data_IF_688511670195
#
_entry.id   IF_688511670195
#
_cell.length_a   1.000
_cell.length_b   1.000
_cell.length_c   1.000
_cell.angle_alpha   90.00
_cell.angle_beta   90.00
_cell.angle_gamma   90.00
#
_symmetry.space_group_name_H-M   'P 1'
#
loop_
_entity.id
_entity.type
_entity.pdbx_description
1 polymer ?
#
# COMPACT_ATOMS: atom_id res chain seq x y z
N UNK A 1 12.85 4.19 -11.78
CA UNK A 1 12.02 3.65 -13.05
C UNK A 1 10.76 3.06 -12.58
N UNK A 2 9.90 3.55 -13.41
CA UNK A 2 9.07 3.09 -13.07
C UNK A 2 8.29 1.46 -13.90
N UNK A 3 7.92 0.21 -12.93
CA UNK A 3 7.48 -0.92 -13.67
C UNK A 3 5.96 -0.96 -13.56
N UNK A 4 5.24 -1.26 -13.94
CA UNK A 4 4.04 -1.79 -13.95
C UNK A 4 3.64 -3.28 -13.61
N UNK A 5 2.97 -3.54 -12.66
CA UNK A 5 2.98 -4.55 -12.35
C UNK A 5 1.40 -5.31 -12.64
N UNK A 6 1.61 -6.46 -13.53
CA UNK A 6 0.44 -7.09 -13.63
C UNK A 6 -0.63 -7.57 -12.37
N UNK A 7 -1.70 -7.75 -12.82
CA UNK A 7 -2.78 -7.74 -11.90
C UNK A 7 -2.85 -8.85 -11.83
N UNK A 8 -3.27 -9.37 -10.87
CA UNK A 8 -3.54 -11.01 -10.33
C UNK A 8 -5.26 -11.02 -10.41
N UNK A 9 -6.20 -9.90 -10.66
CA UNK A 9 -7.61 -10.06 -10.28
C UNK A 9 -8.11 -10.35 -9.23
N UNK A 10 -7.40 -10.56 -7.91
CA UNK A 10 -7.73 -10.72 -6.99
C UNK A 10 -7.24 -9.98 -5.97
N UNK A 11 -7.62 -9.29 -4.87
CA UNK A 11 -7.49 -8.45 -3.99
C UNK A 11 -6.99 -7.42 -4.76
N UNK A 12 -5.72 -7.16 -3.83
CA UNK A 12 -5.20 -5.88 -3.68
C UNK A 12 -3.99 -5.83 -4.30
N UNK A 13 -4.03 -6.15 -5.90
CA UNK A 13 -2.80 -6.22 -6.23
C UNK A 13 -1.72 -4.78 -6.46
N UNK A 14 -0.07 -5.15 -6.56
CA UNK A 14 0.23 -3.91 -6.68
C UNK A 14 0.28 -3.46 -8.45
N UNK A 15 -0.31 -2.32 -8.59
CA UNK A 15 -0.44 -1.89 -10.10
C UNK A 15 0.76 -0.82 -10.20
N UNK A 16 1.75 -0.59 -9.51
CA UNK A 16 3.11 0.40 -9.83
C UNK A 16 3.88 0.32 -9.20
N UNK A 17 4.59 -0.13 -9.29
CA UNK A 17 6.64 -0.29 -8.43
C UNK A 17 7.35 0.95 -9.10
N UNK A 18 7.69 1.82 -8.05
CA UNK A 18 8.98 2.89 -8.62
C UNK A 18 10.15 2.04 -7.63
N UNK A 19 11.27 1.77 -8.32
CA UNK A 19 12.60 1.71 -7.44
C UNK A 19 13.27 3.12 -7.36
N UNK A 20 13.67 3.34 -6.19
CA UNK A 20 14.10 4.30 -5.71
C UNK A 20 15.72 4.24 -4.83
N UNK A 21 16.49 5.09 -4.83
CA UNK A 21 17.61 5.13 -4.09
C UNK A 21 18.91 3.95 -4.46
N UNK A 22 19.05 3.32 -6.18
CA UNK A 22 19.70 2.69 -6.06
C UNK A 22 19.09 0.79 -6.46
N UNK A 23 17.52 0.84 -6.31
CA UNK A 23 17.32 -0.54 -5.98
C UNK A 23 16.68 -0.69 -4.32
N UNK A 24 17.42 0.30 -3.53
CA UNK A 24 17.06 -0.03 -2.30
C UNK A 24 16.15 0.30 -1.54
N UNK A 25 15.00 1.07 -2.10
CA UNK A 25 13.76 1.65 -1.65
C UNK A 25 13.19 1.43 -2.82
N UNK A 26 11.71 0.75 -2.93
CA UNK A 26 10.44 0.69 -3.80
C UNK A 26 9.09 1.37 -3.22
N UNK A 27 9.06 2.19 -3.96
CA UNK A 27 7.76 2.90 -3.73
C UNK A 27 6.65 1.78 -4.23
N UNK A 28 5.46 1.29 -4.03
CA UNK A 28 4.05 0.55 -4.36
C UNK A 28 2.92 1.75 -4.27
N UNK A 29 2.33 1.31 -5.40
CA UNK A 29 0.66 1.75 -5.70
C UNK A 29 -0.35 0.84 -5.76
N UNK A 30 -1.36 0.75 -4.68
CA UNK A 30 -1.96 -0.30 -4.48
C UNK A 30 -3.41 0.58 -4.52
N UNK A 31 -4.46 0.22 -4.97
CA UNK A 31 -5.88 0.42 -4.90
C UNK A 31 -7.01 -0.54 -4.12
N UNK A 32 -7.30 0.28 -2.73
CA UNK A 32 -7.98 -0.73 -2.32
C UNK A 32 -9.01 -0.92 -2.89
N UNK A 33 -9.69 -2.26 -2.57
CA UNK A 33 -10.99 -3.20 -2.79
C UNK A 33 -11.78 -3.71 -1.99
N UNK A 34 -12.97 -3.85 -1.84
CA UNK A 34 -13.71 -4.70 -1.01
C UNK A 34 -13.13 -5.96 -0.37
N UNK A 35 -12.15 -6.60 -1.05
CA UNK A 35 -11.54 -8.04 -0.57
C UNK A 35 -10.16 -7.84 0.57
N UNK A 36 -10.23 -6.25 1.16
CA UNK A 36 -9.10 -6.29 2.17
C UNK A 36 -9.10 -6.64 3.48
N UNK A 37 -9.83 -8.06 3.76
CA UNK A 37 -10.24 -8.05 5.04
C UNK A 37 -9.04 -7.98 6.13
N UNK A 38 -9.56 -7.05 7.42
CA UNK A 38 -8.55 -7.01 8.35
C UNK A 38 -7.89 -5.52 7.70
N UNK A 39 -7.61 -5.54 6.86
CA UNK A 39 -6.78 -4.45 6.12
C UNK A 39 -7.84 -3.05 6.45
N UNK A 40 -9.31 -3.58 5.76
CA UNK A 40 -9.67 -2.12 5.42
C UNK A 40 -10.66 -1.02 7.22
N UNK A 41 -10.87 -0.28 7.49
CA UNK A 41 -11.79 0.43 8.33
C UNK A 41 -11.19 -0.21 9.59
N UNK A 42 -9.68 -0.54 9.51
CA UNK A 42 -8.96 -1.04 10.64
C UNK A 42 -7.91 0.77 11.13
N UNK A 43 -8.01 1.07 11.61
CA UNK A 43 -6.88 2.66 12.07
C UNK A 43 -5.54 1.96 12.03
N UNK A 44 -4.53 2.86 11.54
CA UNK A 44 -3.25 2.03 11.23
C UNK A 44 -2.45 1.68 12.04
N UNK A 45 -2.69 2.62 13.35
CA UNK A 45 -2.39 2.28 14.47
C UNK A 45 -2.43 1.02 15.16
N UNK A 46 -3.04 -0.10 14.65
CA UNK A 46 -3.88 -0.88 15.02
C UNK A 46 -3.69 -2.23 14.13
N UNK A 47 -2.84 -2.17 12.53
CA UNK A 47 -2.84 -2.70 12.28
C UNK A 47 -1.02 -3.26 12.10
N UNK A 48 -1.13 -4.28 12.62
CA UNK A 48 0.34 -5.17 12.37
C UNK A 48 1.49 -4.82 11.44
N UNK A 49 1.85 -3.47 11.19
CA UNK A 49 2.91 -3.62 9.95
C UNK A 49 4.10 -4.18 9.87
N UNK A 50 4.54 -4.45 8.88
CA UNK A 50 5.75 -5.38 8.82
C UNK A 50 6.73 -4.21 9.10
N UNK A 51 8.10 -5.01 9.51
CA UNK A 51 9.46 -4.18 9.73
C UNK A 51 9.62 -3.69 7.83
N UNK A 52 9.77 -2.22 8.21
CA UNK A 52 10.83 -1.86 6.78
C UNK A 52 9.64 -1.36 5.58
N UNK A 53 7.80 -0.99 5.85
CA UNK A 53 6.87 -0.90 5.47
C UNK A 53 6.94 0.53 6.23
N UNK A 54 6.08 1.43 5.29
CA UNK A 54 6.02 2.84 5.69
C UNK A 54 4.12 2.87 4.63
N UNK A 55 3.25 3.39 5.41
CA UNK A 55 2.04 3.58 4.51
C UNK A 55 2.43 5.35 4.56
N UNK A 56 2.65 5.88 2.88
CA UNK A 56 3.65 7.30 3.01
C UNK A 56 1.60 7.76 2.52
N UNK A 57 1.48 7.48 1.73
CA UNK A 57 -0.32 8.40 1.22
C UNK A 57 -1.60 7.89 0.64
N UNK A 58 -2.40 8.59 0.90
CA UNK A 58 -3.77 7.79 0.90
C UNK A 58 -4.40 8.70 -0.07
N UNK A 59 -4.63 8.31 -1.70
CA UNK A 59 -5.48 9.37 -2.22
C UNK A 59 -6.62 9.00 -2.46
N UNK A 60 -7.73 9.49 -1.88
CA UNK A 60 -9.34 9.17 -1.96
C UNK A 60 -9.75 10.50 -2.15
N UNK A 61 -11.07 10.15 -3.70
CA UNK A 61 -11.77 11.10 -3.99
C UNK A 61 -11.05 11.82 -4.70
N UNK A 62 -9.56 11.87 -5.35
CA UNK A 62 -8.92 13.32 -5.72
C UNK A 62 -8.24 13.80 -4.80
N UNK A 63 -8.21 13.60 -3.22
CA UNK A 63 -7.57 14.12 -2.13
C UNK A 63 -6.51 13.54 -1.63
N UNK A 64 -5.28 14.65 -1.31
CA UNK A 64 -3.78 13.39 -0.81
C UNK A 64 -4.49 13.26 0.54
N UNK A 65 -4.28 12.20 1.23
CA UNK A 65 -4.10 12.23 2.79
C UNK A 65 -3.24 11.76 3.80
N UNK A 66 -2.59 12.46 4.18
CA UNK A 66 -0.91 12.13 4.91
C UNK A 66 -1.55 11.04 6.63
N UNK A 67 -1.33 9.97 5.74
CA UNK A 67 -1.95 8.95 7.11
C UNK A 67 -1.20 9.24 8.56
N UNK A 68 -2.11 9.38 9.27
CA UNK A 68 -2.16 9.11 10.69
C UNK A 68 -2.31 7.52 11.59
N UNK A 69 -2.25 7.53 13.02
CA UNK A 69 -2.39 6.23 13.46
C UNK A 69 -4.15 5.57 13.70
N UNK A 70 -4.84 7.37 13.57
CA UNK A 70 -6.47 6.84 12.97
C UNK A 70 -6.86 6.70 11.97
N UNK A 71 -5.83 7.17 10.95
CA UNK A 71 -6.57 6.58 9.52
C UNK A 71 -6.86 5.04 9.05
N UNK A 72 -8.03 5.01 8.21
CA UNK A 72 -8.34 3.95 7.64
C UNK A 72 -8.06 3.67 6.49
N UNK A 73 -7.82 2.46 5.78
CA UNK A 73 -8.05 2.64 4.38
C UNK A 73 -9.45 2.14 3.79
N UNK A 74 -9.84 2.53 3.25
CA UNK A 74 -11.07 2.25 2.57
C UNK A 74 -11.68 2.24 1.27
N UNK A 75 -12.35 1.48 0.73
CA UNK A 75 -12.22 0.75 -0.57
C UNK A 75 -12.01 2.15 -1.82
N UNK A 76 -11.86 1.72 -2.41
CA UNK A 76 -11.01 3.06 -3.41
C UNK A 76 -9.99 3.84 -3.72
N UNK A 77 -9.55 3.93 -2.07
CA UNK A 77 -8.08 4.34 -1.82
C UNK A 77 -7.21 3.92 -2.73
N UNK A 78 -6.50 4.56 -3.35
CA UNK A 78 -5.16 4.53 -3.67
C UNK A 78 -3.67 4.52 -2.87
N UNK A 79 -3.01 3.85 -2.33
CA UNK A 79 -2.69 3.65 -1.52
C UNK A 79 -0.93 3.64 -2.03
N UNK A 80 -0.09 4.49 -1.48
CA UNK A 80 1.00 4.67 -1.66
C UNK A 80 2.07 3.72 -0.40
N UNK A 81 2.72 2.90 -0.52
CA UNK A 81 3.86 2.44 0.07
C UNK A 81 5.12 2.39 0.08
N UNK A 82 5.80 2.70 0.47
CA UNK A 82 7.60 2.46 0.92
C UNK A 82 7.69 1.82 1.19
N UNK A 83 9.17 0.95 0.71
CA UNK A 83 9.80 -0.25 1.67
C UNK A 83 10.90 -0.21 1.56
N UNK A 84 11.63 -1.67 1.93
CA UNK A 84 12.72 -1.87 1.92
C UNK A 84 13.02 -3.10 1.74
N UNK A 85 11.27 -3.70 1.45
CA UNK A 85 11.27 -5.31 1.66
C UNK A 85 10.88 -5.62 0.06
N UNK A 86 11.86 -6.27 -0.63
CA UNK A 86 11.33 -6.52 -1.88
C UNK A 86 10.39 -7.45 -1.84
N UNK A 87 10.05 -7.92 -2.96
CA UNK A 87 8.81 -8.55 -3.65
C UNK A 87 7.37 -8.64 -3.29
N UNK A 88 6.97 -7.11 -2.42
CA UNK A 88 5.52 -7.12 -2.25
C UNK A 88 4.92 -7.01 -3.78
N UNK A 89 3.63 -7.66 -3.24
CA UNK A 89 2.66 -8.10 -4.72
C UNK A 89 1.33 -7.63 -4.65
N UNK A 90 1.55 -7.70 -3.08
CA UNK A 90 -0.67 -7.39 -2.71
C UNK A 90 -0.44 -6.65 -1.71
N UNK A 91 -1.64 -5.77 -1.28
CA UNK A 91 -1.71 -4.93 -0.30
C UNK A 91 -1.65 -5.67 0.95
N UNK A 92 -1.87 -6.46 1.22
CA UNK A 92 -1.66 -7.50 2.51
C UNK A 92 -0.81 -7.78 3.14
N UNK A 93 0.24 -8.17 1.90
CA UNK A 93 1.47 -8.35 2.11
C UNK A 93 2.51 -6.83 3.02
N UNK A 94 2.04 -5.98 3.37
CA UNK A 94 2.39 -5.05 4.50
C UNK A 94 2.30 -5.26 6.16
N UNK A 95 1.63 -6.38 6.31
CA UNK A 95 1.04 -6.94 7.50
C UNK A 95 2.45 -7.92 7.93
N UNK A 96 2.28 -7.73 9.12
CA UNK A 96 3.66 -8.74 9.63
C UNK A 96 2.72 -10.34 9.59
#
# INVERSE_FOLDING_TARGET
>A
RYVRALANSQGMAVESLYKLLGGKVEALEFTASNDGNGILHTPLMKLPLRHGVLLAAIVREGRTIIPGGMTTIEPGDHVLVVTNVPGLTDLKNILA
#
